data_IF_009794983084
#
_entry.id   IF_009794983084
#
_cell.length_a   1.000
_cell.length_b   1.000
_cell.length_c   1.000
_cell.angle_alpha   90.00
_cell.angle_beta   90.00
_cell.angle_gamma   90.00
#
_symmetry.space_group_name_H-M   'P 1'
#
loop_
_entity.id
_entity.type
_entity.pdbx_description
1 polymer ?
#
# COMPACT_ATOMS: atom_id res chain seq x y z
N UNK A 1 14.59 -20.06 -12.25
CA UNK A 1 14.74 -19.20 -11.07
C UNK A 1 12.97 -19.29 -10.43
N UNK A 2 12.70 -19.61 -9.28
CA UNK A 2 11.08 -19.46 -9.19
C UNK A 2 10.86 -18.49 -8.34
N UNK A 3 9.65 -17.55 -8.63
CA UNK A 3 9.36 -16.11 -7.94
C UNK A 3 8.11 -16.51 -6.89
N UNK A 4 8.97 -17.17 -5.27
CA UNK A 4 7.31 -17.21 -4.52
C UNK A 4 6.45 -16.23 -4.68
N UNK A 5 5.36 -16.51 -5.01
CA UNK A 5 4.50 -15.49 -4.58
C UNK A 5 3.87 -15.16 -3.51
N UNK A 6 4.25 -13.78 -2.63
CA UNK A 6 3.39 -13.61 -1.59
C UNK A 6 2.43 -13.48 -1.50
N UNK A 7 1.19 -13.53 -0.95
CA UNK A 7 -0.13 -13.62 -0.41
C UNK A 7 -0.25 -12.22 0.08
N UNK A 8 -0.86 -11.68 -0.74
CA UNK A 8 -1.33 -9.85 0.23
C UNK A 8 -3.12 -9.75 0.06
N UNK A 9 -3.30 -9.33 1.29
CA UNK A 9 -4.69 -8.97 1.64
C UNK A 9 -4.95 -7.62 1.72
N UNK A 10 -5.63 -6.89 0.98
CA UNK A 10 -5.64 -4.93 0.95
C UNK A 10 -7.16 -5.28 1.59
N UNK A 11 -7.15 -3.85 2.88
CA UNK A 11 -8.29 -3.55 3.39
C UNK A 11 -8.44 -2.32 3.45
N UNK A 12 -9.61 -1.46 3.53
CA UNK A 12 -11.02 -2.25 3.08
C UNK A 12 -10.63 -2.64 1.41
N UNK A 13 -11.50 -3.21 0.81
CA UNK A 13 -11.37 -3.84 -0.45
C UNK A 13 -11.95 -2.84 -1.88
N UNK A 14 -13.06 -1.98 -1.52
CA UNK A 14 -13.73 -0.89 -1.76
C UNK A 14 -14.11 -0.25 -0.92
N UNK A 15 -13.86 1.30 -1.33
CA UNK A 15 -14.20 2.32 -0.66
C UNK A 15 -14.64 3.58 -1.26
N UNK A 16 -15.95 4.34 -1.11
CA UNK A 16 -16.36 5.65 -1.52
C UNK A 16 -16.56 6.87 -0.27
N UNK A 17 -15.72 7.71 -0.91
CA UNK A 17 -15.20 8.64 -0.16
C UNK A 17 -15.89 10.20 -0.81
N UNK A 18 -16.48 11.29 0.16
CA UNK A 18 -15.82 12.52 -0.16
C UNK A 18 -14.91 12.90 -0.26
N UNK A 19 -14.43 14.29 -1.39
CA UNK A 19 -13.74 15.07 -1.15
C UNK A 19 -13.32 15.55 0.13
N UNK A 20 -11.83 15.58 0.42
CA UNK A 20 -11.31 16.25 1.49
C UNK A 20 -11.75 15.04 3.05
N UNK A 21 -11.97 14.12 2.65
CA UNK A 21 -11.90 12.62 3.57
C UNK A 21 -10.55 12.18 3.66
N UNK A 22 -10.37 11.88 4.61
CA UNK A 22 -9.13 10.76 4.80
C UNK A 22 -9.42 9.41 4.99
N UNK A 23 -8.25 8.45 4.37
CA UNK A 23 -8.69 6.94 4.55
C UNK A 23 -7.09 6.46 4.92
N UNK A 24 -7.54 5.60 5.31
CA UNK A 24 -6.31 4.52 5.60
C UNK A 24 -6.61 2.70 4.77
N UNK A 25 -5.62 3.05 3.52
CA UNK A 25 -5.35 1.47 3.26
C UNK A 25 -4.39 0.57 3.31
N UNK A 26 -4.93 -0.94 4.20
CA UNK A 26 -4.16 -1.58 5.02
C UNK A 26 -3.67 -3.11 3.90
N UNK A 27 -2.11 -3.31 4.19
CA UNK A 27 -2.18 -4.08 3.09
C UNK A 27 -1.20 -5.41 4.01
N UNK A 28 -1.75 -6.52 4.40
CA UNK A 28 -1.14 -7.82 5.04
C UNK A 28 -0.33 -8.96 4.00
N UNK A 29 0.67 -9.17 4.55
CA UNK A 29 1.24 -10.52 4.02
C UNK A 29 1.52 -11.56 4.66
N UNK A 30 1.41 -12.28 3.92
CA UNK A 30 1.81 -13.95 4.29
C UNK A 30 2.95 -14.29 5.38
N UNK A 31 4.12 -13.73 4.15
CA UNK A 31 5.53 -13.61 4.40
C UNK A 31 6.33 -11.89 4.85
N UNK A 32 7.17 -11.86 6.02
CA UNK A 32 7.82 -10.88 6.13
C UNK A 32 8.33 -10.14 4.93
N UNK A 33 7.54 -9.07 4.01
CA UNK A 33 8.22 -8.49 2.65
C UNK A 33 9.84 -8.24 2.59
N UNK A 34 10.67 -7.63 1.19
CA UNK A 34 11.20 -7.72 1.33
C UNK A 34 11.93 -6.02 1.02
N UNK A 35 10.28 -5.52 0.13
CA UNK A 35 10.12 -4.60 -0.36
C UNK A 35 8.59 -4.35 -0.21
N UNK A 36 7.55 -3.29 -0.54
CA UNK A 36 6.66 -3.07 -0.23
C UNK A 36 6.38 -1.46 -1.77
N UNK A 37 5.25 -1.89 -2.26
CA UNK A 37 5.22 -1.00 -3.19
C UNK A 37 3.34 -1.03 -3.30
N UNK A 38 3.55 0.46 -2.78
CA UNK A 38 1.66 0.83 -3.32
C UNK A 38 1.64 1.78 -4.92
N UNK A 39 0.43 1.04 -5.09
CA UNK A 39 -0.06 1.76 -6.73
C UNK A 39 -0.93 2.29 -6.69
N UNK A 40 -1.01 3.24 -7.75
CA UNK A 40 -1.97 3.54 -8.04
C UNK A 40 -2.75 3.43 -9.89
N UNK A 41 -4.09 3.60 -9.98
CA UNK A 41 -4.61 2.90 -11.40
C UNK A 41 -5.73 3.93 -11.14
N UNK A 42 -6.03 5.04 -12.12
CA UNK A 42 -7.51 6.03 -12.43
C UNK A 42 -8.03 4.51 -13.27
N UNK A 43 -9.21 4.72 -13.69
CA UNK A 43 -9.78 3.83 -14.67
C UNK A 43 -9.49 3.94 -16.46
N UNK A 44 -9.07 2.58 -16.98
CA UNK A 44 -8.52 2.76 -18.24
C UNK A 44 -6.71 3.10 -18.40
N UNK A 45 -6.31 3.72 -17.52
CA UNK A 45 -4.76 4.12 -17.21
C UNK A 45 -3.82 3.04 -16.63
N UNK A 46 -2.75 3.24 -17.07
CA UNK A 46 -1.35 2.56 -16.50
C UNK A 46 -1.57 2.75 -15.18
N UNK A 47 -0.63 1.57 -13.73
CA UNK A 47 -0.32 1.85 -12.85
C UNK A 47 0.73 2.94 -12.97
N UNK A 48 1.24 3.41 -11.39
CA UNK A 48 1.63 4.52 -11.06
C UNK A 48 1.57 4.42 -9.76
N UNK A 49 3.30 4.08 -9.78
CA UNK A 49 3.81 4.08 -8.49
C UNK A 49 4.07 4.96 -7.83
N UNK A 50 3.40 5.02 -6.38
CA UNK A 50 3.32 6.22 -5.55
C UNK A 50 4.38 6.02 -4.65
N UNK A 51 4.54 4.97 -3.95
CA UNK A 51 6.20 4.48 -3.10
C UNK A 51 6.48 2.90 -3.26
N UNK A 52 7.98 2.83 -2.51
CA UNK A 52 8.50 2.04 -2.79
C UNK A 52 9.16 1.90 -0.89
N UNK A 53 8.38 1.22 -0.08
CA UNK A 53 8.80 1.18 0.89
C UNK A 53 9.38 -0.01 1.89
N UNK A 54 10.91 -0.87 2.13
CA UNK A 54 11.04 -1.63 2.56
C UNK A 54 10.37 -2.04 4.05
N UNK A 55 10.30 -0.71 4.88
CA UNK A 55 10.47 -0.61 5.92
C UNK A 55 9.95 1.01 6.20
N UNK A 56 9.61 1.68 7.58
CA UNK A 56 9.31 2.56 7.68
C UNK A 56 8.47 3.48 7.41
N UNK A 57 8.10 4.64 7.27
CA UNK A 57 7.50 5.41 6.59
C UNK A 57 8.06 6.49 5.67
N UNK A 58 6.97 6.81 4.71
CA UNK A 58 7.30 7.78 3.36
C UNK A 58 6.24 8.36 3.20
N UNK A 59 6.50 9.82 3.22
CA UNK A 59 5.33 11.07 3.20
C UNK A 59 5.85 11.68 1.80
N UNK A 60 4.58 11.68 0.91
CA UNK A 60 4.43 12.85 -0.24
C UNK A 60 3.34 13.52 -0.51
N UNK A 61 2.79 14.42 -0.62
CA UNK A 61 1.84 15.14 -0.25
C UNK A 61 0.87 15.18 0.79
N UNK A 62 -0.20 14.48 0.34
CA UNK A 62 -1.60 13.95 1.04
C UNK A 62 -1.66 12.56 1.16
N UNK A 63 -0.07 11.91 0.45
CA UNK A 63 0.14 10.22 1.02
C UNK A 63 0.83 10.18 2.28
N UNK A 64 1.23 8.73 2.87
CA UNK A 64 1.93 8.57 3.79
C UNK A 64 1.84 7.13 3.61
N UNK A 65 3.12 6.78 3.59
CA UNK A 65 2.94 5.24 3.40
C UNK A 65 4.10 4.60 4.95
N UNK A 66 3.79 3.50 5.30
CA UNK A 66 4.10 2.82 6.72
C UNK A 66 4.46 1.71 6.31
N UNK A 67 5.34 0.94 6.13
CA UNK A 67 5.89 -0.63 6.42
C UNK A 67 6.44 -1.25 7.76
N UNK A 68 6.11 -2.19 8.09
CA UNK A 68 5.77 -2.48 9.50
C UNK A 68 6.15 -3.81 8.82
N UNK A 69 7.25 -4.84 8.37
CA UNK A 69 7.95 -5.67 7.58
C UNK A 69 7.84 -7.09 8.31
N UNK A 70 7.92 -6.75 10.18
CA UNK A 70 8.27 -7.34 10.71
C UNK A 70 6.44 -8.03 11.57
N UNK A 71 5.92 -7.41 11.06
CA UNK A 71 4.17 -7.23 11.56
C UNK A 71 3.48 -7.57 10.30
N UNK A 72 4.24 -7.68 9.18
CA UNK A 72 3.87 -8.35 7.58
C UNK A 72 2.63 -7.45 7.40
N UNK A 73 3.21 -6.40 7.87
CA UNK A 73 2.12 -4.91 7.58
C UNK A 73 2.18 -4.21 6.68
N UNK A 74 1.48 -3.58 6.05
CA UNK A 74 1.75 -1.84 4.89
C UNK A 74 1.03 -1.19 5.06
N UNK A 75 0.42 0.22 5.08
CA UNK A 75 -0.91 0.95 5.35
C UNK A 75 -0.03 2.04 4.30
N UNK A 76 -1.17 2.52 3.49
CA UNK A 76 -1.26 4.16 2.96
C UNK A 76 -2.39 4.93 3.30
N UNK A 77 -2.27 5.92 4.10
CA UNK A 77 -2.89 7.03 4.41
C UNK A 77 -2.60 8.18 3.35
N UNK A 78 -4.46 8.15 3.45
CA UNK A 78 -4.47 9.29 2.28
C UNK A 78 -5.33 10.22 3.29
N UNK A 79 -4.70 11.77 3.04
CA UNK A 79 -5.43 13.00 4.09
C UNK A 79 -5.92 13.48 2.71
#
# INVERSE_FOLDING_TARGET
SGVTATEVEQRPPALSLQEGASSTLQCNFSTAPTNVQWYHQDPGRRLSLLFSVPSGTKQHGRLNSTTVARERRSSLYIS
#
